data_IF_373510439724
#
_entry.id   IF_373510439724
#
_cell.length_a   1.000
_cell.length_b   1.000
_cell.length_c   1.000
_cell.angle_alpha   90.00
_cell.angle_beta   90.00
_cell.angle_gamma   90.00
#
_symmetry.space_group_name_H-M   'P 1'
#
loop_
_entity.id
_entity.type
_entity.pdbx_description
1 polymer ?
#
# COMPACT_ATOMS: atom_id res chain seq x y z
N UNK A 1 3.86 -20.45 12.61
CA UNK A 1 3.73 -18.82 13.14
C UNK A 1 4.63 -18.26 12.63
N UNK A 2 5.80 -17.86 13.85
CA UNK A 2 6.79 -16.87 13.70
C UNK A 2 7.62 -16.48 12.22
N UNK A 3 7.34 -17.15 10.82
CA UNK A 3 7.44 -17.08 9.72
C UNK A 3 6.86 -16.27 8.98
N UNK A 4 5.64 -16.41 8.69
CA UNK A 4 4.53 -15.83 8.25
C UNK A 4 4.54 -14.63 8.86
N UNK A 5 4.46 -14.43 10.26
CA UNK A 5 4.07 -13.09 10.64
C UNK A 5 4.96 -11.75 9.90
N UNK A 6 6.17 -12.18 10.11
CA UNK A 6 7.47 -11.45 9.17
C UNK A 6 7.24 -11.37 7.71
N UNK A 7 6.55 -12.47 7.16
CA UNK A 7 6.32 -11.96 5.64
C UNK A 7 4.95 -11.24 5.30
N UNK A 8 3.70 -11.40 6.07
CA UNK A 8 2.82 -10.71 5.25
C UNK A 8 2.91 -9.43 5.96
N UNK A 9 3.75 -9.02 6.81
CA UNK A 9 3.77 -7.50 7.16
C UNK A 9 4.66 -6.78 6.37
N UNK A 10 5.60 -7.10 5.11
CA UNK A 10 6.25 -6.90 3.83
C UNK A 10 6.22 -6.83 2.68
N UNK A 11 4.67 -8.23 2.72
CA UNK A 11 3.98 -8.02 1.57
C UNK A 11 2.86 -7.37 1.47
N UNK A 12 2.44 -6.80 2.69
CA UNK A 12 1.55 -5.64 2.93
C UNK A 12 1.52 -4.28 2.91
N UNK A 13 3.03 -3.97 3.51
CA UNK A 13 3.73 -2.28 3.00
C UNK A 13 3.92 -2.40 1.91
N UNK A 14 3.85 -3.57 0.87
CA UNK A 14 4.32 -3.93 -0.50
C UNK A 14 3.51 -3.37 -1.29
N UNK A 15 2.31 -3.94 -1.08
CA UNK A 15 1.14 -3.94 -1.44
C UNK A 15 0.25 -3.01 -1.65
N UNK A 16 0.48 -2.16 -0.28
CA UNK A 16 -0.40 -1.06 0.04
C UNK A 16 -0.40 0.73 -0.71
N UNK A 17 0.32 -0.05 -1.95
CA UNK A 17 0.95 1.48 -2.77
C UNK A 17 0.57 1.10 -4.21
N UNK A 18 -1.16 0.88 -4.58
CA UNK A 18 -1.44 0.62 -5.25
C UNK A 18 -2.80 1.22 -5.69
N UNK A 19 -2.83 2.43 -5.43
CA UNK A 19 -4.33 3.81 -5.98
C UNK A 19 -4.21 3.78 -7.53
N UNK A 20 -5.04 3.68 -8.20
CA UNK A 20 -5.32 3.95 -9.53
C UNK A 20 -5.41 2.71 -10.23
N UNK A 21 -6.59 2.64 -11.66
CA UNK A 21 -7.69 1.49 -11.55
C UNK A 21 -8.70 2.48 -12.35
N UNK A 22 -10.03 1.65 -13.36
CA UNK A 22 -11.39 0.65 -13.18
C UNK A 22 -11.31 -0.27 -14.28
N UNK A 23 -12.88 -0.77 -14.42
CA UNK A 23 -13.63 -1.61 -15.97
C UNK A 23 -14.06 -0.30 -16.65
N UNK A 24 -14.76 -0.37 -17.68
CA UNK A 24 -15.32 0.14 -18.80
C UNK A 24 -16.56 1.55 -18.65
N UNK A 25 -16.97 2.00 -19.51
CA UNK A 25 -17.08 2.06 -20.63
C UNK A 25 -16.04 3.77 -21.70
N UNK A 26 -15.85 3.01 -23.13
CA UNK A 26 -14.87 4.17 -23.59
C UNK A 26 -14.93 5.94 -23.28
N UNK A 27 -14.26 6.67 -22.74
CA UNK A 27 -14.48 7.79 -22.60
C UNK A 27 -14.70 8.61 -23.74
N UNK A 28 -15.62 9.72 -23.49
CA UNK A 28 -15.62 10.66 -24.71
C UNK A 28 -14.14 11.37 -24.81
N UNK A 29 -13.94 12.20 -25.95
CA UNK A 29 -12.97 12.63 -25.55
C UNK A 29 -12.65 13.79 -24.37
N UNK A 30 -13.39 14.71 -23.82
CA UNK A 30 -13.58 16.04 -23.26
C UNK A 30 -13.64 15.47 -21.47
N UNK A 31 -13.71 13.67 -21.47
CA UNK A 31 -13.55 12.90 -19.76
C UNK A 31 -12.10 12.72 -19.36
N UNK A 32 -10.95 12.36 -21.38
CA UNK A 32 -10.14 12.28 -20.92
C UNK A 32 -9.20 13.38 -20.78
N UNK A 33 -9.58 15.01 -21.49
CA UNK A 33 -9.26 15.67 -21.04
C UNK A 33 -9.60 16.55 -19.51
N UNK A 34 -10.34 16.36 -19.02
CA UNK A 34 -10.52 16.44 -17.81
C UNK A 34 -10.20 16.31 -16.69
N UNK A 35 -9.50 14.61 -16.81
CA UNK A 35 -8.88 13.94 -16.61
C UNK A 35 -6.95 14.71 -16.68
N UNK A 36 -6.61 15.35 -17.66
CA UNK A 36 -5.44 15.30 -17.77
C UNK A 36 -5.25 17.44 -17.64
N UNK A 37 -6.24 17.64 -17.35
CA UNK A 37 -6.63 19.26 -16.46
C UNK A 37 -6.14 18.59 -15.07
N UNK A 38 -6.84 17.86 -14.18
CA UNK A 38 -6.90 17.54 -12.96
C UNK A 38 -5.33 17.06 -12.48
N UNK A 39 -4.84 16.53 -13.31
CA UNK A 39 -3.34 15.77 -13.03
C UNK A 39 -2.33 17.18 -13.49
N UNK A 40 -2.51 18.13 -14.13
CA UNK A 40 -1.67 18.68 -14.74
C UNK A 40 -1.62 19.93 -14.00
N UNK A 41 -2.86 20.39 -13.22
CA UNK A 41 -2.84 21.43 -12.77
C UNK A 41 -1.70 21.77 -11.55
N UNK A 42 -1.34 23.12 -10.97
CA UNK A 42 -0.44 23.28 -9.98
C UNK A 42 -0.90 22.94 -8.39
N UNK A 43 -1.45 22.42 -7.57
CA UNK A 43 -1.65 22.71 -6.67
C UNK A 43 -1.22 23.90 -5.51
N UNK A 44 -1.82 24.24 -4.91
CA UNK A 44 -1.87 25.44 -4.55
C UNK A 44 -1.86 25.51 -2.76
N UNK A 45 -1.60 24.24 -2.38
CA UNK A 45 -1.26 24.40 -0.88
C UNK A 45 -0.67 22.91 -0.70
N UNK A 46 0.70 23.34 -0.26
CA UNK A 46 1.76 22.32 0.13
C UNK A 46 1.47 21.79 1.30
N UNK A 47 0.59 21.50 2.75
CA UNK A 47 0.35 21.00 3.54
C UNK A 47 -0.45 19.36 3.25
N UNK A 48 -0.38 18.37 2.60
CA UNK A 48 -1.18 17.05 2.86
C UNK A 48 -0.91 16.62 4.50
N UNK A 49 -2.06 16.80 4.99
CA UNK A 49 -2.43 15.65 6.21
C UNK A 49 -3.62 15.17 5.11
N UNK A 50 -3.49 13.82 5.43
CA UNK A 50 -4.22 12.36 4.85
C UNK A 50 -4.70 11.35 5.38
N UNK A 51 -6.21 11.19 5.46
CA UNK A 51 -6.43 9.68 6.35
C UNK A 51 -6.44 8.73 5.02
N UNK A 52 -5.88 7.55 5.51
CA UNK A 52 -6.06 6.40 4.31
C UNK A 52 -6.56 4.80 5.04
N UNK A 53 -7.91 4.55 4.69
CA UNK A 53 -8.20 3.73 5.38
C UNK A 53 -8.20 1.98 4.11
N UNK A 54 -7.56 0.94 4.36
CA UNK A 54 -7.62 -0.30 4.27
C UNK A 54 -8.51 -0.82 4.58
N UNK A 55 -9.10 -2.12 3.27
CA UNK A 55 -10.38 -2.89 4.29
C UNK A 55 -10.28 -4.42 3.50
N UNK A 56 -9.17 -5.35 4.41
CA UNK A 56 -9.54 -6.95 3.19
C UNK A 56 -10.33 -7.68 4.57
N UNK A 57 -11.14 -7.95 3.63
CA UNK A 57 -11.86 -9.21 4.09
C UNK A 57 -11.80 -10.67 3.30
N UNK A 58 -12.17 -11.71 4.08
CA UNK A 58 -12.53 -13.28 3.13
C UNK A 58 -13.41 -13.76 4.59
N UNK A 59 -14.50 -14.50 3.98
CA UNK A 59 -15.05 -15.42 4.87
C UNK A 59 -14.33 -15.85 6.34
N UNK A 60 -13.20 -15.82 6.55
CA UNK A 60 -12.38 -16.49 7.74
C UNK A 60 -12.23 -15.17 8.62
N UNK A 61 -12.44 -14.14 8.35
CA UNK A 61 -11.86 -12.73 8.87
C UNK A 61 -11.51 -11.79 7.93
N UNK A 62 -11.16 -10.71 8.74
CA UNK A 62 -10.84 -9.21 8.26
C UNK A 62 -9.54 -8.79 8.94
N UNK A 63 -8.94 -7.79 7.74
CA UNK A 63 -7.26 -6.93 8.26
C UNK A 63 -7.82 -5.75 7.68
N UNK A 64 -7.82 -4.92 8.83
CA UNK A 64 -7.76 -3.11 8.33
C UNK A 64 -6.74 -2.83 8.97
N UNK A 65 -6.62 -1.74 7.93
CA UNK A 65 -5.35 -0.49 8.37
C UNK A 65 -6.14 0.81 8.26
N UNK A 66 -6.21 1.36 9.41
CA UNK A 66 -6.55 2.97 9.42
C UNK A 66 -4.97 4.07 10.28
N UNK A 67 -5.16 4.80 8.81
CA UNK A 67 -4.01 5.74 9.30
C UNK A 67 -4.29 7.06 8.77
N UNK A 68 -3.69 8.03 9.70
CA UNK A 68 -3.14 9.18 9.41
C UNK A 68 -1.82 9.41 9.15
N UNK A 69 -1.91 10.21 8.32
CA UNK A 69 -0.55 10.66 7.56
C UNK A 69 -0.29 12.32 7.61
N UNK A 70 0.77 12.50 7.85
CA UNK A 70 1.12 14.07 7.40
C UNK A 70 2.61 14.72 7.07
N UNK A 71 2.87 15.63 6.38
CA UNK A 71 4.07 16.42 5.63
C UNK A 71 4.70 16.96 6.84
N UNK A 72 5.77 16.83 6.96
CA UNK A 72 6.69 17.53 7.60
C UNK A 72 7.66 18.34 7.09
N UNK A 73 8.39 19.13 7.34
CA UNK A 73 9.54 20.12 6.46
C UNK A 73 10.76 19.16 5.92
N UNK A 74 10.69 18.26 6.82
CA UNK A 74 12.17 16.92 6.60
C UNK A 74 11.83 16.07 5.88
N UNK A 75 10.35 15.27 6.14
CA UNK A 75 9.85 14.18 5.90
C UNK A 75 8.22 13.90 6.68
N UNK A 76 8.38 12.91 7.29
CA UNK A 76 6.79 12.56 7.14
C UNK A 76 6.58 11.85 8.66
N UNK A 77 5.30 11.84 9.19
CA UNK A 77 4.84 10.85 10.22
C UNK A 77 3.40 10.43 10.00
N UNK A 78 3.55 9.19 10.47
CA UNK A 78 2.25 8.35 10.33
C UNK A 78 2.28 7.88 11.38
N UNK A 79 0.59 7.63 12.08
CA UNK A 79 -0.03 6.65 13.15
C UNK A 79 -0.98 6.41 12.40
N UNK A 80 -1.48 4.71 13.09
CA UNK A 80 -2.95 4.32 13.19
C UNK A 80 -3.05 2.95 13.55
N UNK A 81 -3.74 2.25 13.52
CA UNK A 81 -3.58 1.26 13.76
C UNK A 81 -3.97 -0.39 12.60
N UNK A 82 -3.59 -1.51 13.13
CA UNK A 82 -4.06 -2.24 12.52
C UNK A 82 -4.68 -3.70 13.04
N UNK A 83 -5.86 -3.54 12.36
CA UNK A 83 -7.00 -4.15 13.59
C UNK A 83 -7.08 -5.25 12.22
N UNK A 84 -6.98 -7.09 13.25
CA UNK A 84 -7.28 -8.07 12.44
C UNK A 84 -8.20 -9.01 13.74
N UNK A 85 -9.14 -9.56 12.68
CA UNK A 85 -10.01 -10.69 13.27
C UNK A 85 -10.49 -11.87 12.64
N UNK A 86 -9.81 -12.90 12.87
CA UNK A 86 -9.81 -14.09 12.43
C UNK A 86 -10.77 -15.30 12.98
N UNK A 87 -11.63 -15.92 12.29
CA UNK A 87 -12.05 -17.15 12.85
C UNK A 87 -10.82 -18.63 12.66
N UNK A 88 -10.91 -19.14 13.72
CA UNK A 88 -10.06 -20.19 13.20
C UNK A 88 -11.48 -21.64 13.01
N UNK A 89 -10.79 -22.96 12.73
CA UNK A 89 -11.76 -24.19 12.41
C UNK A 89 -12.84 -24.49 14.00
N UNK A 90 -12.16 -24.59 14.87
CA UNK A 90 -12.92 -24.91 16.53
C UNK A 90 -13.63 -23.65 16.59
N UNK A 91 -13.79 -22.63 16.28
CA UNK A 91 -14.85 -21.94 16.09
C UNK A 91 -14.50 -20.86 17.15
N UNK A 92 -12.86 -20.53 17.50
CA UNK A 92 -12.27 -19.70 18.23
C UNK A 92 -12.41 -18.33 17.11
N UNK A 93 -12.33 -16.89 17.94
CA UNK A 93 -12.04 -15.89 17.26
C UNK A 93 -10.88 -15.21 17.83
N UNK A 94 -9.74 -14.97 17.13
CA UNK A 94 -8.84 -14.16 17.16
C UNK A 94 -9.05 -12.92 17.06
N UNK A 95 -8.98 -11.47 18.20
CA UNK A 95 -8.64 -9.88 17.61
C UNK A 95 -7.78 -9.63 18.15
N UNK A 96 -6.91 -9.43 16.94
CA UNK A 96 -5.75 -8.00 17.65
C UNK A 96 -5.74 -6.97 16.58
N UNK A 97 -5.63 -5.89 17.68
CA UNK A 97 -5.09 -3.97 17.14
C UNK A 97 -3.40 -4.15 17.54
N UNK A 98 -3.19 -3.53 16.63
CA UNK A 98 -1.34 -3.41 17.11
C UNK A 98 -1.45 -2.05 16.12
N UNK A 99 -1.59 -0.73 17.10
CA UNK A 99 -1.44 0.48 17.28
C UNK A 99 0.08 0.67 16.58
N UNK A 100 0.25 1.33 15.53
CA UNK A 100 1.77 1.98 14.97
C UNK A 100 1.81 3.23 14.71
N UNK A 101 3.35 3.74 14.73
CA UNK A 101 3.66 5.07 14.72
C UNK A 101 4.77 4.74 13.54
N UNK A 102 5.08 6.05 12.29
CA UNK A 102 5.83 5.73 11.66
C UNK A 102 6.93 7.25 12.11
N UNK A 103 7.73 7.58 11.58
CA UNK A 103 8.68 8.52 11.33
C UNK A 103 9.15 8.06 10.44
N UNK A 104 9.86 9.41 9.38
CA UNK A 104 10.86 9.67 8.42
C UNK A 104 11.44 10.98 8.50
N UNK A 105 12.96 11.07 8.43
CA UNK A 105 13.62 11.82 8.13
C UNK A 105 14.26 11.90 6.93
N UNK A 106 14.44 12.44 5.76
CA UNK A 106 14.88 11.69 4.18
C UNK A 106 14.71 10.44 3.83
N UNK A 107 15.83 10.09 3.98
CA UNK A 107 15.83 8.21 3.82
C UNK A 107 15.97 7.22 5.01
N UNK A 108 15.77 7.79 6.09
CA UNK A 108 15.69 7.00 7.44
C UNK A 108 14.44 7.06 7.69
N UNK A 109 13.14 5.81 7.85
CA UNK A 109 12.62 5.65 8.70
C UNK A 109 12.36 4.69 9.88
N UNK A 110 11.68 4.85 10.75
CA UNK A 110 11.69 4.35 12.02
C UNK A 110 9.94 3.92 12.14
N UNK A 111 9.74 2.61 12.15
CA UNK A 111 8.18 1.87 12.65
C UNK A 111 8.50 1.20 13.45
N UNK A 112 7.62 1.67 14.44
CA UNK A 112 7.12 1.71 15.78
C UNK A 112 5.52 0.44 15.60
N UNK A 113 5.74 -0.02 16.64
CA UNK A 113 4.58 -0.84 16.58
C UNK A 113 4.16 -1.00 17.75
N UNK A 114 3.15 -1.56 18.69
CA UNK A 114 2.85 -2.14 19.75
C UNK A 114 2.13 -3.74 20.07
N UNK A 115 3.16 -4.77 20.36
CA UNK A 115 2.46 -5.88 20.40
C UNK A 115 2.50 -6.19 21.82
N UNK A 116 0.85 -6.66 22.02
CA UNK A 116 0.21 -6.99 23.17
C UNK A 116 1.11 -4.93 24.25
N UNK A 117 1.60 -5.17 25.55
CA UNK A 117 1.88 -4.64 26.47
C UNK A 117 3.32 -3.66 26.02
N UNK A 118 3.89 -4.43 24.87
CA UNK A 118 5.65 -3.72 24.80
C UNK A 118 5.14 -2.82 23.32
N UNK A 119 5.88 -1.78 23.33
CA UNK A 119 6.10 -1.28 21.76
C UNK A 119 8.05 -1.90 21.21
N UNK A 120 7.47 -1.93 20.66
CA UNK A 120 8.49 -2.49 19.69
C UNK A 120 9.14 -1.88 18.57
N UNK A 121 10.27 -1.64 17.67
CA UNK A 121 10.79 -0.63 16.41
C UNK A 121 11.58 -1.44 15.62
N UNK A 122 11.65 -0.85 14.50
CA UNK A 122 12.35 -1.54 13.35
C UNK A 122 12.63 0.21 12.59
N UNK A 123 14.15 -0.21 12.06
CA UNK A 123 14.70 0.78 10.86
C UNK A 123 14.56 0.09 8.89
N UNK A 124 13.71 0.90 8.44
CA UNK A 124 13.26 0.56 7.35
C UNK A 124 13.54 1.45 6.14
N UNK A 125 15.09 1.75 5.93
CA UNK A 125 15.90 3.03 4.70
C UNK A 125 15.37 2.75 3.19
N UNK A 126 14.93 1.03 2.92
CA UNK A 126 14.28 1.29 1.53
C UNK A 126 12.81 1.69 1.68
N UNK A 127 12.09 1.33 2.66
CA UNK A 127 10.52 1.74 2.30
C UNK A 127 10.53 3.53 2.69
N UNK A 128 11.96 4.17 3.81
CA UNK A 128 11.87 5.12 3.20
C UNK A 128 11.67 5.83 1.93
N UNK A 129 12.56 5.36 0.61
CA UNK A 129 12.69 6.14 -0.40
C UNK A 129 11.28 5.54 -1.48
N UNK A 130 10.31 4.89 -0.86
CA UNK A 130 9.40 4.28 -1.71
C UNK A 130 8.49 5.48 -1.61
N UNK A 131 8.05 5.53 -0.27
CA UNK A 131 6.93 6.36 0.61
C UNK A 131 7.42 7.85 -0.13
N UNK A 132 8.53 7.89 0.15
CA UNK A 132 9.23 9.76 -0.35
C UNK A 132 8.69 10.14 -1.86
N UNK A 133 8.99 8.75 -2.35
CA UNK A 133 8.39 9.14 -4.08
C UNK A 133 6.94 8.93 -4.09
N UNK A 134 6.29 7.66 -3.35
CA UNK A 134 4.72 8.11 -3.58
C UNK A 134 4.07 9.35 -3.27
N UNK A 135 4.34 9.91 -2.40
CA UNK A 135 3.54 11.36 -1.95
C UNK A 135 4.71 12.91 -2.17
N UNK A 136 5.51 12.45 -3.27
CA UNK A 136 6.07 13.78 -3.68
C UNK A 136 5.34 14.78 -5.12
N UNK A 137 5.32 15.94 -5.43
CA UNK A 137 4.58 16.01 -6.31
C UNK A 137 5.47 15.75 -7.52
N UNK A 138 4.58 14.91 -8.26
CA UNK A 138 5.40 14.73 -9.37
C UNK A 138 5.66 15.62 -10.37
N UNK A 139 6.65 14.70 -11.30
CA UNK A 139 7.56 15.54 -11.74
C UNK A 139 6.46 15.39 -13.76
N UNK A 140 6.74 15.99 -14.14
CA UNK A 140 6.34 15.95 -16.11
C UNK A 140 6.42 14.60 -16.55
N UNK A 141 7.32 14.05 -16.55
CA UNK A 141 7.87 12.52 -16.93
C UNK A 141 6.97 11.24 -16.07
N UNK A 142 6.32 11.80 -14.62
CA UNK A 142 5.75 10.90 -13.75
C UNK A 142 4.24 11.34 -14.57
N UNK A 143 3.79 12.71 -14.51
CA UNK A 143 2.77 12.89 -15.21
C UNK A 143 1.92 12.01 -16.08
N UNK A 144 3.57 11.97 -17.58
CA UNK A 144 2.97 11.64 -19.01
C UNK A 144 2.69 9.99 -18.93
N UNK A 145 3.60 9.56 -17.44
CA UNK A 145 3.57 7.78 -17.14
C UNK A 145 2.43 7.30 -16.85
N UNK A 146 1.71 8.27 -15.82
CA UNK A 146 0.65 8.35 -15.14
C UNK A 146 -0.70 8.17 -16.50
N UNK A 147 -0.77 9.19 -16.99
CA UNK A 147 -1.40 9.46 -18.36
C UNK A 147 -1.30 8.44 -19.34
N UNK A 148 0.03 7.47 -19.33
CA UNK A 148 0.39 6.51 -20.26
C UNK A 148 -0.74 5.14 -19.77
N UNK A 149 -0.60 5.13 -18.66
CA UNK A 149 -1.37 3.97 -17.78
C UNK A 149 -2.83 4.04 -17.74
N UNK A 150 -3.10 5.43 -17.98
CA UNK A 150 -4.86 5.56 -17.96
C UNK A 150 -5.22 5.07 -19.20
N UNK A 151 -6.64 4.13 -19.20
CA UNK A 151 -7.25 3.89 -20.35
C UNK A 151 -7.95 3.97 -20.95
N UNK A 152 -9.09 4.64 -20.13
CA UNK A 152 -10.67 5.46 -20.49
C UNK A 152 -10.67 6.26 -19.15
N UNK A 153 -11.75 7.03 -19.33
CA UNK A 153 -11.74 8.14 -18.07
C UNK A 153 -13.50 8.67 -18.18
N UNK A 154 -14.37 8.93 -16.76
CA UNK A 154 -15.52 9.23 -16.85
C UNK A 154 -15.99 10.09 -16.04
N UNK A 155 -16.24 11.37 -15.78
CA UNK A 155 -16.74 12.26 -14.85
C UNK A 155 -18.26 11.93 -14.44
N UNK A 156 -17.68 11.64 -13.63
CA UNK A 156 -19.61 10.85 -12.60
C UNK A 156 -20.28 12.37 -12.25
N UNK A 157 -19.56 13.19 -11.39
CA UNK A 157 -19.99 14.48 -11.30
C UNK A 157 -18.79 15.94 -11.21
N UNK A 158 -19.42 16.79 -11.55
CA UNK A 158 -18.64 17.79 -11.48
C UNK A 158 -19.83 19.07 -10.86
N UNK A 159 -18.71 19.99 -10.13
CA UNK A 159 -19.88 21.07 -10.24
C UNK A 159 -18.81 22.28 -9.99
N UNK A 160 -19.06 23.70 -9.71
CA UNK A 160 -18.06 24.14 -9.84
C UNK A 160 -17.40 24.41 -8.48
N UNK A 161 -17.19 23.83 -7.86
CA UNK A 161 -15.79 23.16 -6.66
C UNK A 161 -15.30 22.37 -6.85
N UNK A 162 -16.17 21.10 -7.43
CA UNK A 162 -15.57 19.57 -7.15
C UNK A 162 -15.67 19.25 -8.31
N UNK A 163 -14.75 17.93 -8.91
CA UNK A 163 -14.88 17.04 -10.11
C UNK A 163 -14.44 15.49 -9.52
N UNK A 164 -15.57 14.83 -9.58
CA UNK A 164 -15.40 13.00 -9.06
C UNK A 164 -15.26 12.24 -10.44
N UNK A 165 -14.53 11.79 -10.94
CA UNK A 165 -13.81 11.15 -11.73
C UNK A 165 -13.64 9.52 -11.50
N UNK A 166 -14.87 9.06 -12.71
CA UNK A 166 -13.87 7.15 -12.30
C UNK A 166 -13.27 6.98 -13.50
N UNK A 167 -11.84 6.94 -13.05
CA UNK A 167 -10.77 6.70 -14.10
C UNK A 167 -10.46 5.56 -14.10
N UNK A 168 -9.73 4.98 -15.12
CA UNK A 168 -9.68 3.80 -15.98
C UNK A 168 -8.32 3.18 -16.63
N UNK A 169 -7.46 1.78 -15.96
CA UNK A 169 -5.99 1.61 -16.17
C UNK A 169 -5.93 0.07 -17.19
N UNK A 170 -4.96 0.44 -17.71
CA UNK A 170 -4.66 -0.27 -18.48
C UNK A 170 -3.72 -1.46 -17.61
N UNK A 171 -4.53 -2.52 -17.13
CA UNK A 171 -3.59 -3.62 -16.14
C UNK A 171 -2.01 -4.03 -16.72
N UNK A 172 -1.92 -4.15 -18.23
CA UNK A 172 -0.84 -4.25 -18.85
C UNK A 172 0.17 -3.38 -18.38
N UNK A 173 0.03 -2.33 -18.30
CA UNK A 173 0.84 -0.77 -18.56
C UNK A 173 1.31 -1.25 -16.81
N UNK A 174 0.21 -1.13 -15.76
CA UNK A 174 0.43 -1.38 -14.46
C UNK A 174 1.49 -1.69 -14.09
N UNK A 175 1.18 -3.45 -14.52
CA UNK A 175 2.17 -4.50 -14.20
C UNK A 175 3.54 -4.24 -15.35
N UNK A 176 3.79 -3.49 -16.12
CA UNK A 176 4.83 -3.46 -16.08
C UNK A 176 5.41 -2.32 -15.42
N UNK A 177 4.56 -1.42 -15.20
CA UNK A 177 5.41 -0.12 -14.43
C UNK A 177 5.86 -0.82 -13.19
N UNK A 178 5.22 -1.49 -12.36
CA UNK A 178 5.50 -2.39 -10.92
C UNK A 178 6.69 -3.13 -11.35
N UNK A 179 6.70 -3.79 -12.20
CA UNK A 179 7.73 -4.37 -12.47
C UNK A 179 9.41 -3.79 -12.64
N UNK A 180 8.98 -2.75 -13.82
CA UNK A 180 9.99 -1.70 -13.68
C UNK A 180 10.75 -0.98 -12.78
N UNK A 181 9.42 -0.91 -11.65
CA UNK A 181 9.65 -0.03 -10.31
C UNK A 181 10.93 -0.95 -9.36
N UNK A 182 10.37 -2.30 -9.11
CA UNK A 182 10.90 -3.53 -8.64
C UNK A 182 12.20 -4.31 -8.89
N UNK A 183 12.43 -3.58 -10.01
CA UNK A 183 13.55 -3.64 -10.69
C UNK A 183 14.61 -2.60 -10.79
N UNK A 184 14.02 -1.25 -10.50
CA UNK A 184 14.88 -0.50 -10.29
C UNK A 184 15.43 -0.13 -8.67
N UNK A 185 14.63 -0.72 -7.49
CA UNK A 185 14.00 -0.88 -6.04
C UNK A 185 14.36 -2.02 -5.70
N UNK A 186 15.62 -2.78 -5.43
CA UNK A 186 15.02 -4.18 -5.42
C UNK A 186 15.13 -4.39 -3.97
N UNK A 187 14.71 -4.96 -3.25
CA UNK A 187 14.67 -5.09 -1.75
C UNK A 187 16.22 -4.76 -0.90
N UNK A 188 16.10 -4.01 -0.25
CA UNK A 188 17.05 -4.09 0.95
C UNK A 188 17.56 -5.41 1.40
N UNK A 189 19.43 -5.97 1.27
CA UNK A 189 19.88 -7.14 1.52
C UNK A 189 18.80 -8.20 2.35
N UNK A 190 18.21 -8.90 1.92
CA UNK A 190 17.56 -10.24 1.89
C UNK A 190 18.58 -11.03 1.93
N UNK A 191 18.38 -12.79 2.36
CA UNK A 191 19.42 -14.02 2.24
C UNK A 191 18.69 -14.34 0.54
N UNK A 192 19.04 -15.31 0.34
CA UNK A 192 18.46 -15.86 -0.98
C UNK A 192 17.83 -16.38 -0.53
N UNK A 193 17.29 -17.16 -0.10
CA UNK A 193 15.34 -17.49 0.26
C UNK A 193 14.59 -16.26 0.05
N UNK A 194 14.98 -15.11 0.60
CA UNK A 194 14.13 -13.74 0.91
C UNK A 194 13.95 -13.35 -0.56
N UNK A 195 15.24 -13.30 -1.61
CA UNK A 195 15.65 -12.93 -3.30
C UNK A 195 14.26 -13.67 -3.96
N UNK A 196 14.78 -14.98 -3.57
CA UNK A 196 13.82 -16.24 -4.50
C UNK A 196 12.13 -16.08 -4.07
N UNK A 197 12.35 -15.90 -2.89
CA UNK A 197 10.73 -15.73 -2.29
C UNK A 197 10.19 -14.26 -2.70
N UNK A 198 10.64 -13.43 -2.89
CA UNK A 198 9.93 -11.76 -3.47
C UNK A 198 10.25 -12.48 -4.91
N UNK A 199 11.21 -13.14 -5.79
CA UNK A 199 10.98 -13.48 -7.29
C UNK A 199 9.71 -14.11 -7.48
N UNK A 200 9.40 -14.77 -6.06
CA UNK A 200 7.78 -16.03 -6.79
C UNK A 200 6.87 -14.82 -6.53
N UNK A 201 6.69 -13.79 -5.61
CA UNK A 201 5.42 -12.96 -5.50
C UNK A 201 5.22 -11.77 -6.04
N UNK A 202 5.83 -11.72 -6.85
CA UNK A 202 6.27 -10.28 -8.03
C UNK A 202 5.68 -11.38 -9.01
N UNK A 203 6.07 -12.52 -9.48
CA UNK A 203 6.17 -13.39 -10.45
C UNK A 203 3.83 -13.65 -10.21
N UNK A 204 3.64 -13.86 -9.39
CA UNK A 204 2.00 -14.13 -8.92
C UNK A 204 1.40 -12.78 -8.95
N UNK A 205 1.87 -11.49 -8.49
CA UNK A 205 1.37 -9.81 -8.52
C UNK A 205 1.43 -9.70 -10.10
N UNK A 206 2.30 -10.30 -10.96
CA UNK A 206 2.53 -9.63 -12.15
C UNK A 206 1.62 -10.22 -13.13
N UNK A 207 1.25 -11.69 -12.94
CA UNK A 207 -0.20 -12.22 -13.42
C UNK A 207 -1.33 -11.73 -13.29
N UNK A 208 -1.48 -11.54 -11.85
CA UNK A 208 -2.76 -11.15 -10.85
C UNK A 208 -3.39 -9.74 -11.58
N UNK A 209 -2.12 -8.27 -11.78
CA UNK A 209 -2.47 -7.21 -11.96
C UNK A 209 -2.74 -7.63 -13.14
N UNK A 210 -1.93 -8.10 -14.08
CA UNK A 210 -2.22 -8.12 -15.90
C UNK A 210 -3.61 -8.71 -16.14
N UNK A 211 -4.37 -9.71 -15.11
CA UNK A 211 -5.94 -10.65 -15.53
C UNK A 211 -6.93 -9.26 -14.70
N UNK A 212 -6.53 -9.10 -13.99
CA UNK A 212 -7.24 -8.10 -12.62
C UNK A 212 -7.93 -6.43 -13.86
N UNK A 213 -9.19 -6.60 -13.36
CA UNK A 213 -9.69 -4.87 -12.89
C UNK A 213 -9.13 -4.88 -11.63
N UNK A 214 -8.18 -3.48 -11.60
CA UNK A 214 -8.91 -2.51 -10.95
C UNK A 214 -9.98 -1.49 -10.53
N UNK A 215 -10.29 -1.01 -9.36
CA UNK A 215 -11.08 -0.21 -9.46
C UNK A 215 -11.05 1.40 -8.56
N UNK A 216 -11.32 2.80 -9.58
CA UNK A 216 -10.83 3.53 -8.59
C UNK A 216 -12.00 5.34 -9.13
N UNK A 217 -12.30 6.02 -7.91
CA UNK A 217 -12.76 6.92 -7.80
C UNK A 217 -11.90 7.91 -7.53
N UNK A 218 -11.91 9.20 -8.03
CA UNK A 218 -11.01 10.43 -7.54
C UNK A 218 -11.57 11.41 -7.88
N UNK A 219 -11.60 12.53 -6.39
CA UNK A 219 -12.29 13.65 -6.28
C UNK A 219 -11.37 14.92 -6.20
N UNK A 220 -11.53 15.74 -6.98
CA UNK A 220 -10.46 16.79 -6.83
C UNK A 220 -11.29 18.04 -6.15
N UNK A 221 -10.78 18.96 -5.79
CA UNK A 221 -11.25 20.34 -5.45
C UNK A 221 -10.81 21.35 -7.05
N UNK A 222 -11.58 21.83 -7.65
CA UNK A 222 -11.31 22.92 -8.86
C UNK A 222 -11.01 23.89 -8.59
N UNK A 223 -10.69 24.63 -7.27
CA UNK A 223 -10.08 25.77 -6.49
C UNK A 223 -8.80 25.81 -6.36
N UNK A 224 -8.39 24.48 -5.94
CA UNK A 224 -6.93 24.17 -5.16
C UNK A 224 -6.18 23.04 -6.02
N UNK A 225 -6.91 22.55 -6.97
CA UNK A 225 -6.69 21.34 -7.87
C UNK A 225 -6.44 20.28 -7.33
N UNK A 226 -6.11 19.90 -5.35
CA UNK A 226 -5.78 18.82 -4.72
C UNK A 226 -7.38 17.91 -4.95
N UNK A 227 -6.44 16.83 -5.23
CA UNK A 227 -7.42 15.55 -4.22
C UNK A 227 -8.02 15.66 -3.03
N UNK A 228 -9.36 15.42 -2.91
CA UNK A 228 -10.42 15.56 -1.67
C UNK A 228 -10.23 13.59 -1.52
N UNK A 229 -11.06 13.10 -2.39
CA UNK A 229 -10.67 11.65 -1.96
C UNK A 229 -10.23 11.01 -3.45
N UNK A 230 -10.08 9.66 -2.92
CA UNK A 230 -9.56 8.61 -3.67
C UNK A 230 -10.10 7.15 -3.11
N UNK A 231 -10.90 6.75 -3.67
CA UNK A 231 -11.21 5.03 -3.40
C UNK A 231 -10.74 4.16 -4.60
N UNK A 232 -9.81 3.01 -3.82
CA UNK A 232 -9.43 1.98 -5.23
C UNK A 232 -10.10 0.28 -4.45
N UNK A 233 -10.61 -0.09 -5.42
CA UNK A 233 -11.08 -1.83 -5.32
C UNK A 233 -9.93 -2.56 -6.13
N UNK A 234 -9.43 -3.08 -4.95
CA UNK A 234 -7.92 -4.34 -5.56
C UNK A 234 -8.68 -5.06 -5.49
N UNK A 235 -10.00 -5.59 -4.85
CA UNK A 235 -10.41 -7.10 -5.18
C UNK A 235 -10.14 -8.04 -6.07
N UNK A 236 -10.00 -7.80 -6.85
CA UNK A 236 -9.60 -8.40 -8.61
C UNK A 236 -8.32 -8.76 -8.45
N UNK A 237 -7.29 -7.89 -8.02
CA UNK A 237 -6.25 -8.09 -8.12
C UNK A 237 -5.14 -8.88 -7.12
N UNK A 238 -6.10 -9.07 -5.97
CA UNK A 238 -6.05 -10.18 -4.92
C UNK A 238 -6.71 -11.49 -5.64
N UNK A 239 -7.73 -11.37 -5.85
CA UNK A 239 -8.41 -12.64 -6.47
C UNK A 239 -7.29 -13.27 -7.30
N UNK A 240 -7.04 -12.30 -8.54
CA UNK A 240 -5.97 -13.11 -9.60
C UNK A 240 -4.85 -14.10 -8.95
N UNK A 241 -4.44 -12.93 -8.11
CA UNK A 241 -3.04 -13.38 -7.77
C UNK A 241 -2.93 -14.63 -7.03
N UNK A 242 -4.59 -14.87 -6.25
CA UNK A 242 -4.45 -15.90 -5.26
C UNK A 242 -5.18 -17.37 -6.48
N UNK A 243 -5.13 -16.82 -7.46
CA UNK A 243 -5.56 -17.93 -9.42
C UNK A 243 -3.89 -18.50 -9.27
N UNK A 244 -3.47 -17.26 -9.71
CA UNK A 244 -2.20 -17.23 -10.28
C UNK A 244 -1.03 -18.39 -9.50
N UNK A 245 -1.41 -17.86 -8.20
CA UNK A 245 -0.59 -19.21 -6.82
C UNK A 245 -1.24 -20.56 -6.94
N UNK A 246 -2.29 -20.85 -6.63
CA UNK A 246 -3.04 -21.76 -7.31
C UNK A 246 -2.55 -22.25 -8.60
N UNK A 247 -3.06 -22.12 -9.73
CA UNK A 247 -2.37 -22.64 -11.40
C UNK A 247 -0.63 -23.09 -10.50
N UNK A 248 0.35 -22.83 -9.99
CA UNK A 248 1.38 -23.04 -9.76
C UNK A 248 1.75 -24.63 -8.90
N UNK A 249 1.79 -25.85 -9.69
CA UNK A 249 2.38 -26.79 -9.31
C UNK A 249 3.30 -27.29 -8.09
N UNK A 250 4.20 -26.21 -7.94
CA UNK A 250 5.51 -25.96 -6.85
C UNK A 250 4.28 -25.66 -5.61
N UNK A 251 3.47 -25.60 -5.63
CA UNK A 251 2.65 -24.76 -4.61
C UNK A 251 1.79 -25.84 -4.14
N UNK A 252 1.21 -26.40 -4.69
CA UNK A 252 0.11 -27.65 -4.19
C UNK A 252 1.00 -28.96 -3.79
N UNK A 253 -0.19 -29.53 -2.86
CA UNK A 253 0.80 -30.39 -1.60
C UNK A 253 0.11 -29.56 -0.52
N UNK A 254 -0.35 -28.85 0.25
CA UNK A 254 -0.54 -28.38 1.30
C UNK A 254 -2.01 -27.16 1.46
N UNK A 255 -3.11 -28.87 1.90
CA UNK A 255 -4.72 -28.26 1.62
C UNK A 255 -5.12 -27.61 2.26
N UNK A 256 -4.35 -27.12 3.42
CA UNK A 256 -4.82 -25.94 4.36
C UNK A 256 -4.19 -24.31 3.42
N UNK A 257 -3.33 -24.28 2.92
CA UNK A 257 -3.15 -23.27 1.84
C UNK A 257 -3.51 -23.28 1.38
N UNK A 258 -3.99 -24.56 -0.16
CA UNK A 258 -5.28 -24.26 -1.35
C UNK A 258 -6.21 -23.85 -0.62
N UNK A 259 -7.02 -23.94 0.47
CA UNK A 259 -7.98 -23.70 1.03
C UNK A 259 -8.29 -22.26 1.21
N UNK A 260 -7.10 -21.75 1.97
CA UNK A 260 -6.97 -20.29 2.53
C UNK A 260 -7.02 -19.82 0.91
N UNK A 261 -6.13 -20.30 -0.09
CA UNK A 261 -6.10 -19.24 -1.27
C UNK A 261 -7.09 -19.49 -2.56
N UNK A 262 -8.20 -20.62 -1.87
CA UNK A 262 -9.46 -20.76 -2.49
C UNK A 262 -10.13 -19.50 -2.20
N UNK A 263 -10.08 -19.62 -0.75
CA UNK A 263 -11.07 -18.59 -0.20
C UNK A 263 -10.90 -17.00 -0.55
N UNK A 264 -9.41 -17.15 -0.62
CA UNK A 264 -9.02 -15.47 -0.96
C UNK A 264 -9.39 -15.29 -2.69
N UNK A 265 -9.40 -16.61 -3.71
CA UNK A 265 -9.16 -16.37 -5.10
C UNK A 265 -11.08 -16.21 -5.15
N UNK A 266 -11.64 -16.13 -4.61
CA UNK A 266 -13.06 -16.34 -4.94
C UNK A 266 -14.26 -15.77 -3.91
N UNK A 267 -13.86 -15.45 -2.71
CA UNK A 267 -14.55 -14.64 -1.39
C UNK A 267 -14.02 -13.33 -1.02
N UNK A 268 -12.75 -13.31 -1.48
CA UNK A 268 -11.93 -11.92 -0.63
C UNK A 268 -12.79 -10.59 -1.50
N UNK A 269 -12.33 -9.13 -0.49
CA UNK A 269 -12.73 -8.09 -1.00
C UNK A 269 -11.55 -7.55 -0.24
N UNK A 270 -11.02 -6.31 -1.30
CA UNK A 270 -10.01 -5.76 -0.45
C UNK A 270 -9.97 -4.03 -1.03
N UNK A 271 -10.10 -3.36 -0.62
CA UNK A 271 -10.78 -1.97 -0.38
C UNK A 271 -9.06 -1.02 0.11
N UNK A 272 -9.00 0.16 -0.79
CA UNK A 272 -8.54 1.81 -0.33
C UNK A 272 -9.53 2.82 0.03
N UNK A 273 -8.90 3.35 0.81
CA UNK A 273 -9.97 4.60 0.84
C UNK A 273 -9.18 5.97 1.42
N UNK A 274 -8.76 7.02 0.64
CA UNK A 274 -7.84 8.27 1.32
C UNK A 274 -8.72 9.17 1.21
N UNK A 275 -8.52 9.93 2.07
CA UNK A 275 -9.35 11.61 2.30
C UNK A 275 -8.00 12.14 2.59
N UNK A 276 -7.54 13.51 1.71
CA UNK A 276 -6.80 14.61 2.31
C UNK A 276 -8.03 15.48 3.21
N UNK A 277 -7.12 16.41 3.83
CA UNK A 277 -7.22 16.75 5.28
C UNK A 277 -7.14 18.24 5.43
N UNK A 278 -7.75 19.24 4.98
CA UNK A 278 -7.50 20.80 5.38
C UNK A 278 -6.83 21.01 6.18
N UNK A 279 -5.80 21.77 6.33
CA UNK A 279 -4.94 21.80 7.46
C UNK A 279 -5.03 22.47 8.86
N UNK A 280 -6.14 21.73 9.63
CA UNK A 280 -6.24 22.75 10.82
C UNK A 280 -4.91 22.44 11.93
N UNK A 281 -5.00 23.73 11.84
CA UNK A 281 -3.55 23.91 12.36
C UNK A 281 -2.89 23.59 13.74
N UNK A 282 -3.85 22.90 14.63
CA UNK A 282 -3.72 22.54 16.05
C UNK A 282 -3.32 21.11 16.15
N UNK A 283 -3.11 20.21 15.18
CA UNK A 283 -3.00 18.36 15.51
C UNK A 283 -1.97 18.31 14.35
N UNK A 284 -0.11 18.90 15.11
CA UNK A 284 0.43 18.04 14.22
C UNK A 284 0.74 17.06 14.66
N UNK A 285 0.69 16.02 13.87
CA UNK A 285 1.04 14.54 14.37
C UNK A 285 2.71 14.48 14.57
N UNK A 286 2.91 13.57 15.51
CA UNK A 286 4.68 13.80 15.74
C UNK A 286 4.66 12.20 16.82
N UNK A 287 5.21 11.43 16.52
CA UNK A 287 5.77 10.18 17.49
C UNK A 287 5.78 10.28 18.97
N UNK A 288 5.07 9.74 19.80
CA UNK A 288 5.34 10.46 21.57
C UNK A 288 6.63 9.91 22.09
N UNK A 289 7.50 10.72 22.45
CA UNK A 289 8.59 10.71 23.28
C UNK A 289 8.61 9.92 23.76
N UNK A 290 7.73 9.26 24.67
CA UNK A 290 7.55 8.17 25.60
C UNK A 290 7.83 6.79 25.17
N UNK A 291 7.07 6.88 23.74
CA UNK A 291 7.34 5.46 22.23
C UNK A 291 8.38 5.90 21.81
N UNK A 292 8.89 6.50 21.88
CA UNK A 292 10.33 6.57 21.45
C UNK A 292 11.32 6.07 22.51
N UNK A 293 11.46 6.09 24.21
CA UNK A 293 12.11 5.94 24.73
C UNK A 293 12.00 4.41 25.20
N UNK A 294 10.67 3.89 24.72
CA UNK A 294 10.29 2.69 25.97
C UNK A 294 10.20 1.52 24.75
N UNK A 295 10.45 2.11 23.19
CA UNK A 295 10.52 0.94 22.01
C UNK A 295 11.52 0.20 21.93
N UNK A 296 11.49 -0.81 22.36
CA UNK A 296 12.80 -1.99 21.73
C UNK A 296 12.97 -2.11 20.14
N UNK A 297 14.10 -2.11 19.96
CA UNK A 297 14.95 -3.00 18.69
C UNK A 297 14.35 -4.16 18.49
N UNK A 298 12.82 -4.50 17.71
CA UNK A 298 12.88 -5.73 17.11
C UNK A 298 14.12 -6.65 16.61
N UNK A 299 14.05 -7.51 17.11
CA UNK A 299 15.54 -8.20 16.72
C UNK A 299 15.19 -9.09 15.05
N UNK A 300 14.65 -9.21 14.89
CA UNK A 300 13.26 -10.13 14.53
C UNK A 300 13.38 -9.84 12.89
N UNK A 301 12.48 -8.94 12.77
CA UNK A 301 12.29 -8.36 11.46
C UNK A 301 13.02 -8.09 10.27
N UNK A 302 14.21 -7.50 10.49
CA UNK A 302 15.46 -7.91 9.34
C UNK A 302 16.60 -8.38 10.15
N UNK A 303 16.65 -9.07 9.37
CA UNK A 303 18.11 -10.28 9.71
C UNK A 303 19.55 -9.30 9.93
N UNK A 304 19.62 -8.91 11.13
CA UNK A 304 21.04 -8.04 10.83
C UNK A 304 21.63 -9.36 11.48
N UNK A 305 22.81 -10.11 10.67
CA UNK A 305 24.00 -10.76 11.09
C UNK A 305 25.21 -9.69 10.86
N UNK A 306 24.81 -8.51 11.79
CA UNK A 306 26.62 -7.63 12.31
C UNK A 306 27.40 -8.95 12.40
N UNK A 307 28.44 -8.99 11.61
CA UNK A 307 28.96 -9.87 11.71
C UNK A 307 30.45 -10.66 13.17
N UNK A 308 29.58 -11.47 13.59
CA UNK A 308 30.47 -12.67 14.39
C UNK A 308 31.69 -13.14 12.75
N UNK A 309 32.95 -12.03 13.12
CA UNK A 309 34.23 -12.62 12.47
C UNK A 309 34.94 -12.94 13.55
N UNK A 310 34.65 -14.13 14.44
CA UNK A 310 35.68 -14.49 15.10
C UNK A 310 37.14 -15.00 14.35
N UNK A 311 38.40 -14.61 14.83
CA UNK A 311 39.25 -15.41 15.28
C UNK A 311 40.04 -14.64 16.01
N UNK A 312 40.56 -15.51 17.23
CA UNK A 312 41.80 -15.24 18.37
C UNK A 312 42.85 -14.10 18.26
N UNK A 313 43.94 -13.67 18.84
CA UNK A 313 44.86 -14.23 18.79
C UNK A 313 44.54 -14.64 20.66
#
# INVERSE_FOLDING_TARGET
>A
MNKLFKIGSRALLGAMVCGCSYFAPAAAADDMAAFREALTKPVTQDTRIMRENISFFVPSGQAKLDVMAQQQKNGWCMAGAFDVLFHDADGGTLTEKVPFFIEQDKRNMTIYYKMGKKWEKFEAPSLAAVLTSAIATPNSKEIAETIAMVKDVKVVRESNTERTMFVKLDSNKVADAVAAYNKANPADKGTADDAEFQKNVMKYLDKGIRRAEISYMWTVDKTTWQTVTESTNLTGVVQETAKAVLEDNAVQGNPLLEDILQTVAYYSDLKEYTVFLTPKAKSKLMVPKDVKEKAVLSKDIIGDKSKDKKTKK
#
